data_IF_101376165363
#
_entry.id   IF_101376165363
#
_cell.length_a   1.000
_cell.length_b   1.000
_cell.length_c   1.000
_cell.angle_alpha   90.00
_cell.angle_beta   90.00
_cell.angle_gamma   90.00
#
_symmetry.space_group_name_H-M   'P 1'
#
loop_
_entity.id
_entity.type
_entity.pdbx_description
1 polymer ?
#
# COMPACT_ATOMS: atom_id res chain seq x y z
N UNK A 1 17.49 12.48 -12.74
CA UNK A 1 16.60 10.57 -13.19
C UNK A 1 15.29 11.58 -13.20
N UNK A 2 15.31 11.07 -14.60
CA UNK A 2 13.52 10.74 -15.20
C UNK A 2 12.64 10.21 -14.43
N UNK A 3 11.67 10.90 -13.79
CA UNK A 3 10.48 10.08 -13.28
C UNK A 3 9.96 8.71 -13.89
N UNK A 4 10.06 7.77 -13.45
CA UNK A 4 9.58 6.75 -14.10
C UNK A 4 7.83 6.32 -14.21
N UNK A 5 7.27 6.15 -15.59
CA UNK A 5 6.06 5.63 -15.99
C UNK A 5 5.55 4.47 -15.03
N UNK A 6 6.29 3.58 -14.36
CA UNK A 6 6.08 2.57 -13.56
C UNK A 6 7.28 2.14 -12.66
N UNK A 7 6.83 1.88 -11.34
CA UNK A 7 7.89 1.20 -10.51
C UNK A 7 7.32 -0.32 -9.83
N UNK A 8 8.48 -1.33 -9.89
CA UNK A 8 7.64 -2.38 -9.12
C UNK A 8 8.30 -2.34 -7.74
N UNK A 9 7.40 -2.58 -6.75
CA UNK A 9 8.05 -2.47 -5.53
C UNK A 9 8.64 -3.74 -4.73
N UNK A 10 9.39 -3.72 -3.91
CA UNK A 10 9.86 -4.93 -3.15
C UNK A 10 9.26 -4.97 -1.80
N UNK A 11 8.30 -5.22 -1.47
CA UNK A 11 7.54 -5.37 0.06
C UNK A 11 8.00 -5.70 1.15
N UNK A 12 8.98 -6.75 1.11
CA UNK A 12 10.48 -7.17 1.66
C UNK A 12 11.31 -6.14 1.96
N UNK A 13 11.26 -4.67 1.03
CA UNK A 13 13.01 -4.09 1.66
C UNK A 13 12.39 -3.50 2.86
N UNK A 14 13.58 -3.53 3.44
CA UNK A 14 13.93 -2.60 4.63
C UNK A 14 14.78 -1.70 4.49
N UNK A 15 15.13 -1.39 3.38
CA UNK A 15 15.80 0.37 2.79
C UNK A 15 14.73 1.63 2.47
N UNK A 16 13.67 1.38 2.59
CA UNK A 16 12.46 2.38 2.66
C UNK A 16 11.71 2.39 3.46
N UNK A 17 11.13 3.71 3.51
CA UNK A 17 10.27 3.75 4.63
C UNK A 17 8.49 3.57 4.32
N UNK A 18 7.53 3.13 5.41
CA UNK A 18 6.86 2.84 4.66
C UNK A 18 5.79 3.59 5.56
N UNK A 19 5.46 4.77 4.69
CA UNK A 19 4.13 6.29 4.66
C UNK A 19 3.38 6.16 4.36
N UNK A 20 3.13 6.45 2.99
CA UNK A 20 2.24 6.30 1.75
C UNK A 20 1.82 5.10 1.23
N UNK A 21 0.53 4.53 1.01
CA UNK A 21 0.31 3.10 0.33
C UNK A 21 0.65 2.92 -0.43
N UNK A 22 1.14 1.33 -0.93
CA UNK A 22 1.85 1.34 -2.50
C UNK A 22 3.44 1.62 -2.35
N UNK A 23 4.00 1.31 -1.41
CA UNK A 23 5.53 1.26 -1.08
C UNK A 23 6.08 2.59 -2.27
N UNK A 24 5.04 3.53 -1.55
CA UNK A 24 6.10 4.78 -3.00
C UNK A 24 7.34 5.32 -2.88
N UNK A 25 7.77 5.59 -1.32
CA UNK A 25 8.75 5.24 -1.23
C UNK A 25 10.01 4.65 -2.40
N UNK A 26 9.65 3.66 -2.79
CA UNK A 26 10.39 2.94 -3.81
C UNK A 26 10.05 3.56 -5.31
N UNK A 27 9.45 4.36 -5.57
CA UNK A 27 8.81 4.89 -6.45
C UNK A 27 10.23 5.65 -7.73
N UNK A 28 10.62 6.83 -7.06
CA UNK A 28 12.05 7.46 -7.11
C UNK A 28 12.95 8.07 -5.94
N UNK A 29 13.72 8.37 -6.61
CA UNK A 29 14.59 8.71 -4.84
C UNK A 29 14.58 9.65 -4.75
N UNK A 30 13.51 10.86 -5.01
CA UNK A 30 13.16 12.30 -4.69
C UNK A 30 12.49 11.63 -3.52
N UNK A 31 10.89 10.86 -3.92
CA UNK A 31 9.75 10.14 -3.33
C UNK A 31 10.44 9.56 -2.27
N UNK A 32 11.63 8.51 -2.28
CA UNK A 32 12.22 8.21 -1.45
C UNK A 32 12.75 9.66 -0.17
N UNK A 33 13.26 10.34 -0.10
CA UNK A 33 13.41 11.41 0.55
C UNK A 33 12.65 11.96 1.40
N UNK A 34 11.18 12.73 0.09
CA UNK A 34 9.86 12.83 1.14
C UNK A 34 9.18 12.16 1.64
N UNK A 35 9.15 10.88 1.74
CA UNK A 35 8.56 10.17 2.66
C UNK A 35 9.20 9.92 3.47
N UNK A 36 10.69 9.30 3.59
CA UNK A 36 11.93 9.83 4.96
C UNK A 36 11.61 10.84 5.23
N UNK A 37 11.25 12.53 5.11
CA UNK A 37 11.25 13.44 5.79
C UNK A 37 9.63 13.56 5.99
N UNK A 38 8.59 13.19 5.76
CA UNK A 38 7.39 12.51 6.37
C UNK A 38 7.21 11.94 7.13
N UNK A 39 8.26 11.00 7.16
CA UNK A 39 8.16 9.69 8.63
C UNK A 39 9.06 10.63 9.83
N UNK A 40 9.96 11.26 9.36
CA UNK A 40 10.93 11.73 10.14
C UNK A 40 10.06 12.91 11.28
N UNK A 41 9.51 13.83 9.95
CA UNK A 41 8.76 15.15 10.58
C UNK A 41 7.23 14.74 11.71
N UNK A 42 7.09 13.28 11.68
CA UNK A 42 6.24 13.05 12.45
C UNK A 42 6.34 13.25 14.30
N UNK A 43 5.33 13.75 14.60
CA UNK A 43 5.74 13.69 16.52
C UNK A 43 5.94 12.54 17.31
N UNK A 44 7.10 12.64 18.18
CA UNK A 44 7.45 11.80 19.15
C UNK A 44 8.20 10.65 18.78
N UNK A 45 9.20 11.09 17.59
CA UNK A 45 10.15 10.48 17.55
C UNK A 45 9.69 9.01 17.20
N UNK A 46 8.76 7.95 17.21
CA UNK A 46 8.39 6.86 17.18
C UNK A 46 9.15 5.90 16.12
N UNK A 47 9.60 6.76 14.92
CA UNK A 47 10.40 6.01 14.15
C UNK A 47 11.47 5.42 14.80
N UNK A 48 12.32 5.88 15.75
CA UNK A 48 13.80 5.66 16.04
C UNK A 48 13.07 4.10 16.45
N UNK A 49 12.41 3.91 16.87
CA UNK A 49 11.88 1.83 18.06
C UNK A 49 11.50 1.19 16.69
N UNK A 50 10.83 1.96 15.83
CA UNK A 50 9.94 1.42 14.07
C UNK A 50 10.58 1.05 13.32
N UNK A 51 11.89 1.57 12.91
CA UNK A 51 12.90 1.67 11.74
C UNK A 51 14.26 0.92 12.65
N UNK A 52 14.22 0.50 14.00
CA UNK A 52 15.85 -0.08 14.05
C UNK A 52 15.53 -1.19 13.38
N UNK A 53 17.22 -1.37 13.54
CA UNK A 53 17.94 -2.52 12.03
C UNK A 53 17.78 -2.00 10.81
N UNK A 54 16.66 -1.84 10.08
CA UNK A 54 15.92 -1.23 8.51
C UNK A 54 16.99 -0.18 8.33
N UNK A 55 17.34 -0.58 7.12
CA UNK A 55 18.15 0.40 6.08
C UNK A 55 17.65 1.81 5.98
N UNK A 56 16.35 2.08 6.21
CA UNK A 56 15.85 3.07 5.86
C UNK A 56 16.04 3.80 7.38
N UNK A 57 16.18 3.15 8.70
CA UNK A 57 17.06 4.22 9.53
C UNK A 57 18.14 5.41 9.42
N UNK A 58 19.17 4.77 8.85
CA UNK A 58 20.43 5.83 8.59
C UNK A 58 19.55 6.53 6.91
N UNK A 59 18.97 6.60 6.37
CA UNK A 59 18.16 7.72 5.65
C UNK A 59 17.57 8.77 6.69
N UNK A 60 16.24 8.46 8.02
CA UNK A 60 15.94 9.03 8.66
C UNK A 60 17.03 9.90 9.40
N UNK A 61 17.97 9.21 10.18
CA UNK A 61 19.54 9.40 10.66
C UNK A 61 20.24 10.78 10.27
N UNK A 62 20.00 10.49 8.91
CA UNK A 62 20.74 11.64 7.76
C UNK A 62 19.66 12.88 7.60
N UNK A 63 18.23 12.68 7.94
CA UNK A 63 17.54 13.99 7.53
C UNK A 63 17.55 14.57 8.78
N UNK A 64 17.49 13.73 10.19
CA UNK A 64 17.70 14.28 11.55
C UNK A 64 18.81 15.19 11.75
N UNK A 65 20.25 14.67 11.26
CA UNK A 65 20.79 15.48 11.43
C UNK A 65 21.47 16.93 10.84
N UNK A 66 20.66 16.83 9.36
CA UNK A 66 20.60 18.06 8.37
C UNK A 66 19.86 18.80 9.41
N UNK A 67 18.44 18.74 9.55
CA UNK A 67 17.43 19.34 10.47
C UNK A 67 17.86 20.02 11.84
N UNK A 68 18.54 18.83 12.54
CA UNK A 68 19.38 20.00 13.46
C UNK A 68 20.28 21.00 12.96
N UNK A 69 21.06 20.75 11.85
CA UNK A 69 22.13 21.57 11.46
C UNK A 69 21.45 22.96 11.21
N UNK A 70 20.25 22.57 10.77
CA UNK A 70 19.63 23.83 10.29
C UNK A 70 18.64 24.96 11.16
N UNK A 71 18.93 24.41 12.40
CA UNK A 71 18.07 25.05 13.27
C UNK A 71 18.25 26.24 13.37
N UNK A 72 17.44 27.16 14.06
CA UNK A 72 17.96 28.85 14.36
C UNK A 72 18.46 28.94 12.81
N UNK A 73 18.33 28.51 11.57
CA UNK A 73 18.89 29.42 10.55
C UNK A 73 17.68 30.16 9.93
N UNK A 74 17.40 31.40 9.31
CA UNK A 74 16.74 31.78 8.64
C UNK A 74 16.82 31.12 6.91
N UNK A 75 15.85 30.55 6.13
CA UNK A 75 15.70 30.37 4.87
C UNK A 75 16.58 31.23 4.06
N UNK A 76 17.60 31.26 3.54
CA UNK A 76 18.19 32.46 2.49
C UNK A 76 17.85 32.76 1.55
N UNK A 77 16.44 32.00 0.67
CA UNK A 77 15.86 32.65 -0.51
C UNK A 77 14.38 32.06 -0.53
N UNK A 78 13.90 32.78 -0.11
CA UNK A 78 11.85 32.59 -0.39
C UNK A 78 11.76 33.02 -1.99
N UNK A 79 12.49 31.79 -2.78
CA UNK A 79 12.20 32.19 -4.15
C UNK A 79 10.21 32.02 -4.05
N UNK A 80 9.73 32.93 -4.74
CA UNK A 80 8.37 32.87 -4.95
C UNK A 80 7.67 31.91 -6.07
N UNK A 81 8.11 30.85 -6.42
CA UNK A 81 7.69 30.25 -7.93
C UNK A 81 7.12 29.32 -7.34
N UNK A 82 5.72 29.70 -8.10
CA UNK A 82 4.64 28.29 -7.80
C UNK A 82 4.56 26.98 -8.83
N UNK A 83 5.04 26.55 -8.48
CA UNK A 83 5.04 24.91 -9.02
C UNK A 83 3.58 24.45 -9.32
N UNK A 84 3.32 23.93 -10.41
CA UNK A 84 2.03 23.37 -10.38
C UNK A 84 0.98 24.36 -10.54
N UNK A 85 0.67 25.69 -10.70
CA UNK A 85 -0.93 26.43 -10.27
C UNK A 85 -1.61 25.90 -10.70
N UNK A 86 -2.84 26.28 -9.52
CA UNK A 86 -4.18 26.01 -9.67
C UNK A 86 -5.04 26.17 -11.16
N UNK A 87 -4.64 27.77 -11.23
CA UNK A 87 -5.26 28.14 -12.62
C UNK A 87 -4.85 27.21 -13.96
N UNK A 88 -3.53 26.10 -13.47
CA UNK A 88 -3.14 25.83 -14.97
C UNK A 88 -3.66 24.18 -14.66
N UNK A 89 -4.41 23.86 -14.58
CA UNK A 89 -4.99 22.57 -13.94
C UNK A 89 -6.54 22.45 -15.00
N UNK A 90 -5.95 22.32 -16.04
CA UNK A 90 -7.38 22.08 -16.66
C UNK A 90 -8.04 20.91 -16.93
N UNK A 91 -7.53 19.67 -15.86
CA UNK A 91 -8.12 18.06 -15.92
C UNK A 91 -9.29 18.34 -15.24
N UNK A 92 -10.48 18.15 -15.90
CA UNK A 92 -11.82 17.66 -14.92
C UNK A 92 -11.67 16.72 -14.36
N UNK A 93 -13.04 16.46 -13.12
CA UNK A 93 -12.43 14.96 -12.37
C UNK A 93 -12.99 13.84 -13.40
N UNK A 94 -13.90 14.10 -14.63
CA UNK A 94 -14.04 12.57 -14.94
C UNK A 94 -13.05 11.91 -16.12
N UNK A 95 -12.34 13.16 -16.56
CA UNK A 95 -10.99 12.69 -17.70
C UNK A 95 -9.79 12.12 -16.39
N UNK A 96 -9.87 12.88 -15.10
CA UNK A 96 -9.16 12.11 -13.96
C UNK A 96 -9.37 10.48 -13.65
N UNK A 97 -10.94 10.28 -13.18
CA UNK A 97 -11.18 9.16 -12.88
C UNK A 97 -10.77 8.15 -14.24
N UNK A 98 -11.39 8.70 -15.42
CA UNK A 98 -11.06 8.21 -16.58
C UNK A 98 -9.60 7.44 -16.61
N UNK A 99 -8.57 8.49 -16.76
CA UNK A 99 -7.34 7.89 -16.75
C UNK A 99 -7.22 7.03 -15.32
N UNK A 100 -7.36 7.20 -13.95
CA UNK A 100 -7.36 6.82 -13.14
C UNK A 100 -7.56 5.02 -13.43
N UNK A 101 -9.08 5.19 -13.96
CA UNK A 101 -9.59 3.55 -13.83
C UNK A 101 -8.36 3.02 -15.23
N UNK A 102 -8.31 3.97 -16.54
CA UNK A 102 -7.38 3.27 -17.57
C UNK A 102 -5.66 2.87 -17.03
N UNK A 103 -5.24 3.71 -15.92
CA UNK A 103 -4.10 3.64 -15.62
C UNK A 103 -3.86 2.62 -14.55
N UNK A 104 -4.99 2.69 -13.39
CA UNK A 104 -4.89 1.79 -12.31
C UNK A 104 -5.66 0.49 -12.15
N UNK A 105 -5.60 -0.23 -13.21
CA UNK A 105 -6.03 -1.52 -13.30
C UNK A 105 -4.60 -2.01 -13.42
N UNK A 106 -4.98 -2.38 -11.43
CA UNK A 106 -3.66 -3.31 -11.43
C UNK A 106 -4.14 -4.33 -11.95
N UNK A 107 -3.31 -5.11 -12.56
CA UNK A 107 -3.21 -6.19 -13.15
C UNK A 107 -3.01 -7.02 -12.17
N UNK A 108 -4.41 -7.82 -11.69
CA UNK A 108 -4.27 -8.67 -10.69
C UNK A 108 -4.08 -10.19 -11.51
N UNK A 109 -3.12 -10.76 -11.01
CA UNK A 109 -2.35 -12.29 -11.63
C UNK A 109 -4.07 -12.89 -11.56
N UNK A 110 -4.37 -13.82 -12.62
CA UNK A 110 -5.19 -14.72 -12.29
C UNK A 110 -5.56 -15.63 -11.26
N UNK A 111 -4.35 -15.96 -11.05
CA UNK A 111 -3.73 -17.10 -9.75
C UNK A 111 -4.20 -16.23 -8.29
N UNK A 112 -4.29 -15.06 -8.36
CA UNK A 112 -5.00 -14.81 -7.73
C UNK A 112 -6.26 -14.29 -7.14
N UNK A 113 -7.18 -14.18 -8.05
CA UNK A 113 -8.93 -14.17 -8.27
C UNK A 113 -9.24 -15.30 -7.76
N UNK A 114 -8.31 -16.53 -8.81
CA UNK A 114 -8.42 -17.60 -8.44
C UNK A 114 -8.55 -18.31 -6.78
N UNK A 115 -7.91 -18.12 -6.00
CA UNK A 115 -8.04 -18.35 -4.94
C UNK A 115 -9.29 -17.42 -4.22
N UNK A 116 -9.66 -16.00 -4.64
CA UNK A 116 -10.62 -15.62 -3.87
C UNK A 116 -12.30 -16.50 -4.52
N UNK A 117 -12.12 -17.35 -5.35
CA UNK A 117 -13.02 -17.61 -5.38
C UNK A 117 -13.14 -19.28 -4.89
N UNK A 118 -12.28 -19.29 -3.88
CA UNK A 118 -12.07 -20.53 -3.14
C UNK A 118 -12.92 -20.33 -1.55
N UNK A 119 -12.96 -18.79 -0.78
CA UNK A 119 -13.41 -18.63 0.12
C UNK A 119 -14.82 -17.72 -0.89
N UNK A 120 -15.14 -17.27 -1.40
CA UNK A 120 -16.08 -16.24 -2.12
C UNK A 120 -16.85 -16.82 -3.63
N UNK A 121 -18.14 -16.61 -3.53
CA UNK A 121 -18.53 -17.02 -4.93
C UNK A 121 -19.75 -15.76 -5.74
N UNK A 122 -19.24 -15.72 -7.03
CA UNK A 122 -20.78 -14.79 -7.67
C UNK A 122 -21.64 -15.24 -7.91
N UNK A 123 -22.04 -16.98 -7.57
CA UNK A 123 -23.39 -17.08 -7.24
C UNK A 123 -24.92 -16.53 -7.38
N UNK A 124 -25.67 -16.37 -7.88
CA UNK A 124 -26.77 -15.28 -7.78
C UNK A 124 -27.91 -16.00 -7.01
N UNK A 125 -27.73 -16.97 -7.18
CA UNK A 125 -28.28 -17.54 -5.86
C UNK A 125 -28.39 -17.38 -4.18
N UNK A 126 -27.16 -16.75 -4.10
CA UNK A 126 -25.86 -16.44 -2.85
C UNK A 126 -26.49 -14.63 -2.17
N UNK A 127 -27.84 -14.01 -3.32
CA UNK A 127 -27.58 -12.22 -3.03
C UNK A 127 -27.89 -11.80 -2.08
N UNK A 128 -28.58 -12.55 -0.90
CA UNK A 128 -29.13 -12.50 0.40
C UNK A 128 -27.52 -12.97 1.17
N UNK A 129 -26.67 -14.05 0.74
CA UNK A 129 -25.46 -13.80 1.42
C UNK A 129 -24.88 -12.55 1.65
N UNK A 130 -23.79 -12.33 3.20
CA UNK A 130 -23.28 -11.47 2.96
C UNK A 130 -21.94 -11.08 2.13
N UNK A 131 -21.70 -9.40 1.51
CA UNK A 131 -20.57 -9.49 1.14
C UNK A 131 -19.01 -9.44 1.38
N UNK A 132 -18.22 -10.35 0.34
CA UNK A 132 -17.14 -10.52 0.83
C UNK A 132 -16.50 -9.44 1.13
N UNK A 133 -16.65 -8.48 0.41
CA UNK A 133 -15.96 -7.27 0.55
C UNK A 133 -16.32 -6.42 1.71
N UNK A 134 -17.56 -6.35 2.74
CA UNK A 134 -17.53 -6.29 3.84
C UNK A 134 -17.71 -7.07 5.00
N UNK A 135 -17.55 -8.64 4.63
CA UNK A 135 -16.70 -9.21 5.73
C UNK A 135 -14.86 -9.57 6.07
N UNK A 136 -14.36 -8.91 4.54
CA UNK A 136 -12.67 -8.83 4.80
C UNK A 136 -12.69 -7.32 5.46
N UNK A 137 -13.15 -6.47 5.15
CA UNK A 137 -13.18 -5.04 5.89
C UNK A 137 -13.59 -5.58 7.52
N UNK A 138 -14.67 -6.20 8.06
CA UNK A 138 -14.85 -6.54 9.11
C UNK A 138 -13.24 -7.20 9.98
N UNK A 139 -13.03 -8.20 9.42
CA UNK A 139 -12.00 -9.15 10.15
C UNK A 139 -10.61 -8.32 9.68
N UNK A 140 -10.09 -7.28 8.91
CA UNK A 140 -9.22 -6.82 8.37
C UNK A 140 -8.38 -6.48 9.24
N UNK A 141 -7.69 -6.09 10.75
CA UNK A 141 -6.90 -6.33 11.67
C UNK A 141 -6.55 -7.64 11.70
N UNK A 142 -7.53 -8.27 12.67
CA UNK A 142 -7.24 -9.45 12.64
C UNK A 142 -6.30 -10.45 11.75
N UNK A 143 -7.24 -10.54 10.60
CA UNK A 143 -6.55 -11.59 9.34
C UNK A 143 -5.30 -11.01 9.44
N UNK A 144 -4.81 -9.65 9.62
CA UNK A 144 -3.73 -8.69 8.65
C UNK A 144 -2.82 -9.48 10.12
N UNK A 145 -2.95 -8.93 10.84
CA UNK A 145 -2.15 -9.65 12.46
C UNK A 145 -1.69 -11.02 12.33
N UNK A 146 -2.72 -11.87 12.45
CA UNK A 146 -2.64 -13.26 12.38
C UNK A 146 -1.25 -13.52 11.00
N UNK A 147 -1.95 -12.72 9.99
CA UNK A 147 -0.22 -13.33 8.99
C UNK A 147 0.66 -12.47 9.05
N UNK A 148 0.73 -11.14 9.34
CA UNK A 148 2.19 -10.44 10.03
C UNK A 148 2.99 -11.04 10.33
N UNK A 149 2.54 -12.15 12.08
CA UNK A 149 2.66 -12.39 12.88
C UNK A 149 3.47 -13.92 12.40
N UNK A 150 2.50 -14.83 11.64
CA UNK A 150 3.18 -15.88 10.86
C UNK A 150 4.25 -15.55 9.89
N UNK A 151 4.24 -14.86 9.16
CA UNK A 151 5.35 -14.70 7.90
C UNK A 151 6.12 -13.94 8.28
N UNK A 152 6.12 -12.86 9.23
CA UNK A 152 6.85 -11.94 9.87
C UNK A 152 7.30 -10.51 8.62
N UNK A 153 6.45 -10.99 8.02
CA UNK A 153 6.11 -9.64 6.56
C UNK A 153 5.39 -8.51 7.87
N UNK A 154 6.18 -7.26 7.10
CA UNK A 154 5.77 -5.73 8.12
C UNK A 154 4.16 -5.72 7.69
N UNK A 155 3.20 -5.88 9.03
CA UNK A 155 1.87 -5.85 9.23
C UNK A 155 1.17 -4.66 7.35
N UNK A 156 2.05 -3.21 7.94
CA UNK A 156 1.15 -2.72 6.59
C UNK A 156 1.43 -3.55 5.37
N UNK A 157 2.54 -4.05 4.82
CA UNK A 157 2.39 -4.97 3.60
C UNK A 157 1.50 -5.80 3.35
N UNK A 158 0.99 -6.72 4.92
CA UNK A 158 0.29 -7.48 4.19
C UNK A 158 -1.42 -6.85 4.40
N UNK A 159 -1.66 -5.71 5.46
CA UNK A 159 -2.90 -4.64 5.23
C UNK A 159 -3.04 -4.34 3.83
N UNK A 160 -2.25 -3.92 3.35
CA UNK A 160 -2.53 -3.02 1.67
C UNK A 160 -2.77 -4.30 0.61
N UNK A 161 -2.18 -5.79 0.90
CA UNK A 161 -2.83 -7.15 0.14
C UNK A 161 -3.95 -7.00 0.50
N UNK A 162 -4.79 -7.02 1.80
CA UNK A 162 -6.40 -7.35 1.92
C UNK A 162 -7.06 -6.10 1.38
N UNK A 163 -6.64 -4.64 1.73
CA UNK A 163 -7.11 -3.65 1.13
C UNK A 163 -7.52 -3.89 -0.94
N UNK A 164 -6.63 -4.24 -1.15
CA UNK A 164 -6.56 -4.75 -2.83
C UNK A 164 -7.90 -5.95 -2.72
N UNK A 165 -7.62 -6.71 -1.69
CA UNK A 165 -8.56 -8.15 -1.97
C UNK A 165 -10.10 -7.40 -1.45
N UNK A 166 -10.11 -6.47 -0.55
CA UNK A 166 -11.63 -5.76 -0.22
C UNK A 166 -11.99 -5.52 -1.99
N UNK A 167 -11.24 -3.97 -2.79
CA UNK A 167 -11.23 -3.75 -4.32
C UNK A 167 -11.94 -5.08 -4.97
N UNK A 168 -10.91 -5.84 -5.41
CA UNK A 168 -11.50 -7.11 -6.38
C UNK A 168 -12.43 -7.71 -5.57
N UNK A 169 -12.76 -7.93 -4.86
CA UNK A 169 -14.15 -8.58 -4.41
C UNK A 169 -15.47 -7.56 -4.82
N UNK A 170 -15.53 -6.57 -4.01
CA UNK A 170 -15.98 -5.74 -4.73
C UNK A 170 -16.82 -5.68 -5.86
N UNK A 171 -15.38 -5.23 -6.89
CA UNK A 171 -15.68 -5.49 -8.50
C UNK A 171 -16.29 -6.73 -8.86
N UNK A 172 -15.75 -7.82 -8.96
CA UNK A 172 -16.44 -9.06 -9.00
C UNK A 172 -17.87 -9.51 -8.81
N UNK A 173 -18.13 -8.38 -7.08
CA UNK A 173 -19.72 -8.86 -6.49
C UNK A 173 -19.80 -9.99 -5.87
N UNK A 174 -18.84 -10.28 -5.61
CA UNK A 174 -18.41 -11.54 -4.76
C UNK A 174 -19.09 -11.39 -3.42
N UNK A 175 -19.63 -13.01 -2.74
CA UNK A 175 -20.32 -13.33 -1.78
C UNK A 175 -19.98 -14.43 -0.97
N UNK A 176 -20.15 -13.97 0.18
CA UNK A 176 -19.67 -15.91 1.28
C UNK A 176 -20.27 -16.89 0.57
N UNK A 177 -19.55 -17.67 0.17
CA UNK A 177 -19.85 -19.15 0.02
C UNK A 177 -20.32 -20.18 1.00
N UNK A 178 -19.32 -19.51 2.13
CA UNK A 178 -19.98 -20.69 3.30
C UNK A 178 -19.99 -20.02 4.58
N UNK A 179 -20.11 -20.62 6.13
CA UNK A 179 -20.31 -20.11 6.90
C UNK A 179 -19.17 -19.11 7.56
N UNK A 180 -19.02 -18.26 7.83
CA UNK A 180 -18.23 -16.68 8.62
C UNK A 180 -17.04 -17.36 9.07
N UNK A 181 -17.37 -18.71 10.31
CA UNK A 181 -15.86 -19.23 10.31
C UNK A 181 -15.24 -19.89 9.60
N UNK A 182 -15.94 -20.58 8.58
CA UNK A 182 -15.08 -21.05 8.07
C UNK A 182 -14.28 -20.22 6.83
N UNK A 183 -15.10 -19.01 6.48
CA UNK A 183 -14.31 -18.15 5.44
C UNK A 183 -13.11 -17.35 6.71
N UNK A 184 -13.16 -17.20 7.64
CA UNK A 184 -12.74 -16.68 8.55
C UNK A 184 -10.94 -17.51 8.62
N UNK A 185 -11.21 -18.91 8.47
CA UNK A 185 -10.00 -19.74 8.46
C UNK A 185 -9.36 -19.95 7.03
N UNK A 186 -10.12 -19.75 5.69
CA UNK A 186 -9.92 -20.26 4.69
C UNK A 186 -8.94 -18.72 4.09
N UNK A 187 -9.24 -17.97 4.71
CA UNK A 187 -8.90 -16.47 4.39
C UNK A 187 -7.55 -15.81 4.76
N UNK A 188 -7.49 -16.26 5.83
CA UNK A 188 -5.58 -16.63 6.25
C UNK A 188 -5.08 -17.11 5.58
N UNK A 189 -5.54 -18.57 5.18
CA UNK A 189 -4.49 -19.73 4.30
C UNK A 189 -4.53 -18.69 3.14
N UNK A 190 -5.33 -18.46 1.91
CA UNK A 190 -5.54 -17.37 0.92
C UNK A 190 -4.69 -16.37 1.25
N UNK A 191 -4.69 -15.37 2.32
CA UNK A 191 -3.76 -14.33 2.36
C UNK A 191 -2.64 -14.77 2.66
N UNK A 192 -2.19 -15.61 3.37
CA UNK A 192 -0.78 -15.84 3.35
C UNK A 192 0.36 -16.58 2.56
N UNK A 193 -0.42 -17.32 1.23
CA UNK A 193 -0.38 -17.83 -0.14
C UNK A 193 -0.23 -16.59 -0.70
N UNK A 194 -1.10 -15.44 -0.77
CA UNK A 194 -0.92 -14.13 -1.58
C UNK A 194 0.36 -13.35 -1.33
N UNK A 195 0.31 -13.19 0.36
CA UNK A 195 1.50 -12.41 0.50
C UNK A 195 2.94 -13.39 0.51
N UNK A 196 3.13 -14.56 0.53
CA UNK A 196 4.11 -15.24 -0.05
C UNK A 196 4.44 -15.25 -1.36
N UNK A 197 3.28 -15.26 -2.12
CA UNK A 197 3.54 -15.16 -3.51
C UNK A 197 4.05 -13.49 -4.06
N UNK A 198 3.51 -12.54 -3.52
CA UNK A 198 4.33 -11.44 -3.46
C UNK A 198 5.59 -11.15 -3.37
N UNK A 199 5.80 -11.72 -1.72
CA UNK A 199 7.32 -11.57 -1.53
C UNK A 199 8.49 -12.18 -2.74
N UNK A 200 7.96 -13.10 -3.19
CA UNK A 200 8.96 -14.04 -4.37
C UNK A 200 8.70 -13.63 -5.84
N UNK A 201 7.93 -12.94 -6.28
CA UNK A 201 7.51 -12.57 -7.68
C UNK A 201 7.77 -11.08 -7.47
N UNK A 202 8.27 -10.34 -6.43
CA UNK A 202 7.96 -8.56 -6.36
C UNK A 202 6.39 -8.48 -6.38
N UNK A 203 5.86 -6.90 -6.35
CA UNK A 203 4.66 -6.93 -6.70
C UNK A 203 4.61 -6.51 -7.71
N UNK A 204 2.89 -6.52 -8.24
CA UNK A 204 2.56 -5.62 -9.27
C UNK A 204 3.30 -4.45 -9.68
N UNK A 205 3.74 -4.05 -10.93
CA UNK A 205 4.44 -2.72 -11.55
C UNK A 205 2.79 -1.94 -11.19
N UNK A 206 3.35 -0.54 -10.26
CA UNK A 206 2.50 0.49 -10.29
C UNK A 206 2.77 1.63 -11.24
N UNK A 207 2.17 2.35 -11.54
CA UNK A 207 1.69 3.38 -12.52
C UNK A 207 2.33 4.59 -11.33
N UNK A 208 3.04 5.38 -11.77
CA UNK A 208 3.34 6.79 -11.74
C UNK A 208 2.71 7.76 -11.76
#
# INVERSE_FOLDING_TARGET
MPYPEWYQPQPGSRDYVLNLDAWYAQAHPAEDFAETFAVWLKPGGQWRRQYEGWGAHRKIEYVDHIMIGLTGQCPARIVRREVEPLPSLKKTLREHYQRKRAYYTIDWPASYERNLYRVFSEDSRRRAAPSAAQFLRHYRSEISDIVALGTGVHHYTVNHIVKHMIVRCRELNLRLAMSEEEARELIVVTLTMQVMQVLRTGYHRIPL
#
